data_IF_410343575124
#
_entry.id   IF_410343575124
#
_cell.length_a   1.000
_cell.length_b   1.000
_cell.length_c   1.000
_cell.angle_alpha   90.00
_cell.angle_beta   90.00
_cell.angle_gamma   90.00
#
_symmetry.space_group_name_H-M   'P 1'
#
loop_
_entity.id
_entity.type
_entity.pdbx_description
1 polymer ?
#
# COMPACT_ATOMS: atom_id res chain seq x y z
N UNK A 1 14.39 -10.32 -1.88
CA UNK A 1 14.88 -9.19 -2.42
C UNK A 1 14.42 -8.31 -1.16
N UNK A 2 15.01 -6.92 -0.49
CA UNK A 2 14.52 -6.28 0.47
C UNK A 2 14.73 -5.21 0.23
N UNK A 3 13.51 -3.89 0.91
CA UNK A 3 13.04 -2.11 0.36
C UNK A 3 12.96 -1.81 1.22
N UNK A 4 13.53 -0.79 1.31
CA UNK A 4 13.15 0.16 2.69
C UNK A 4 11.92 1.06 2.24
N UNK A 5 11.27 1.18 3.42
CA UNK A 5 9.67 1.41 3.08
C UNK A 5 9.18 2.78 3.07
N UNK A 6 10.10 3.61 2.99
CA UNK A 6 10.16 4.88 2.15
C UNK A 6 10.32 5.27 0.37
N UNK A 7 11.47 4.24 0.33
CA UNK A 7 11.84 4.14 -0.82
C UNK A 7 10.75 3.28 -1.99
N UNK A 8 10.11 2.16 -1.33
CA UNK A 8 8.93 1.40 -1.65
C UNK A 8 7.65 2.39 -2.02
N UNK A 9 7.37 3.21 -0.95
CA UNK A 9 6.18 4.59 -1.23
C UNK A 9 6.38 5.31 -2.34
N UNK A 10 7.55 5.83 -2.35
CA UNK A 10 7.92 6.76 -3.58
C UNK A 10 7.96 6.31 -4.99
N UNK A 11 8.66 4.99 -4.92
CA UNK A 11 8.68 3.83 -6.29
C UNK A 11 7.12 3.85 -6.19
N UNK A 12 6.31 3.45 -5.73
CA UNK A 12 4.76 3.24 -6.47
C UNK A 12 4.08 4.36 -6.59
N UNK A 13 4.14 5.84 -6.11
CA UNK A 13 4.13 7.24 -6.13
C UNK A 13 4.15 7.72 -7.16
N UNK A 14 5.70 7.56 -7.94
CA UNK A 14 6.34 7.66 -8.94
C UNK A 14 5.85 6.49 -10.06
N UNK A 15 5.36 5.96 -10.02
CA UNK A 15 5.45 4.86 -10.86
C UNK A 15 6.53 4.22 -11.44
N UNK A 16 7.66 4.10 -10.54
CA UNK A 16 8.46 3.46 -10.96
C UNK A 16 8.48 1.52 -10.52
N UNK A 17 7.52 1.04 -10.98
CA UNK A 17 7.19 -0.39 -11.15
C UNK A 17 6.90 -0.71 -12.53
N UNK A 18 7.19 -2.04 -12.39
CA UNK A 18 6.46 -2.99 -14.28
C UNK A 18 5.21 -2.62 -13.84
N UNK A 19 4.57 -2.79 -14.80
CA UNK A 19 3.02 -2.79 -15.34
C UNK A 19 2.86 -3.39 -16.04
N UNK A 20 2.01 -4.96 -16.38
CA UNK A 20 1.49 -5.63 -17.45
C UNK A 20 0.06 -5.79 -16.90
N UNK A 21 -1.07 -5.84 -17.97
CA UNK A 21 -2.28 -6.08 -18.08
C UNK A 21 -2.32 -7.11 -19.38
N UNK A 22 -3.14 -8.17 -18.66
CA UNK A 22 -3.42 -8.92 -19.87
C UNK A 22 -5.05 -9.20 -20.03
N UNK A 23 -6.19 -9.33 -20.92
CA UNK A 23 -7.18 -9.35 -21.09
C UNK A 23 -7.53 -10.64 -21.64
N UNK A 24 -8.76 -11.04 -20.76
CA UNK A 24 -9.41 -12.63 -20.82
C UNK A 24 -10.47 -12.49 -21.06
N UNK A 25 -11.07 -12.68 -22.70
CA UNK A 25 -12.56 -12.16 -23.03
C UNK A 25 -13.47 -13.50 -22.22
N UNK A 26 -14.80 -13.10 -21.70
CA UNK A 26 -15.13 -14.49 -21.24
C UNK A 26 -15.59 -15.78 -22.10
N UNK A 27 -15.31 -15.75 -23.47
CA UNK A 27 -15.55 -16.58 -24.58
C UNK A 27 -14.22 -17.75 -24.30
N UNK A 28 -13.40 -16.70 -24.65
CA UNK A 28 -11.54 -17.55 -24.53
C UNK A 28 -11.75 -17.94 -23.03
N UNK A 29 -12.43 -17.40 -21.63
CA UNK A 29 -12.14 -18.05 -20.79
C UNK A 29 -13.05 -19.64 -20.62
N UNK A 30 -14.15 -19.04 -21.33
CA UNK A 30 -14.85 -20.66 -21.00
C UNK A 30 -14.63 -21.46 -21.78
N UNK A 31 -13.45 -21.61 -22.82
CA UNK A 31 -12.88 -22.11 -23.90
C UNK A 31 -11.06 -22.77 -23.45
N UNK A 32 -10.73 -21.63 -22.63
CA UNK A 32 -9.40 -21.99 -22.70
C UNK A 32 -8.94 -21.96 -21.44
N UNK A 33 -9.57 -21.21 -20.34
CA UNK A 33 -9.98 -21.35 -19.28
C UNK A 33 -8.89 -19.57 -18.71
N UNK A 34 -8.27 -19.89 -17.73
CA UNK A 34 -7.19 -18.62 -17.56
C UNK A 34 -5.55 -19.18 -17.10
N UNK A 35 -5.38 -20.66 -17.40
CA UNK A 35 -3.54 -21.11 -17.38
C UNK A 35 -2.96 -20.16 -17.88
N UNK A 36 -3.39 -19.89 -19.21
CA UNK A 36 -2.60 -19.23 -19.95
C UNK A 36 -1.88 -17.77 -19.74
N UNK A 37 -3.45 -17.04 -19.33
CA UNK A 37 -3.36 -15.97 -18.95
C UNK A 37 -2.63 -15.55 -17.70
N UNK A 38 -2.85 -16.41 -16.57
CA UNK A 38 -1.79 -16.60 -14.94
C UNK A 38 -0.19 -17.25 -15.09
N UNK A 39 -0.29 -18.19 -16.82
CA UNK A 39 1.17 -18.56 -16.72
C UNK A 39 1.99 -17.44 -17.41
N UNK A 40 1.67 -16.13 -18.04
CA UNK A 40 2.16 -14.89 -18.59
C UNK A 40 2.28 -14.13 -17.77
N UNK A 41 1.43 -13.97 -16.52
CA UNK A 41 1.57 -13.13 -15.37
C UNK A 41 2.53 -13.70 -14.79
N UNK A 42 2.02 -14.68 -14.21
CA UNK A 42 3.67 -15.64 -13.52
C UNK A 42 4.86 -15.12 -13.97
N UNK A 43 4.85 -15.29 -15.20
CA UNK A 43 6.27 -15.54 -15.95
C UNK A 43 6.91 -13.84 -15.90
N UNK A 44 5.99 -12.73 -16.07
CA UNK A 44 6.50 -11.35 -16.35
C UNK A 44 6.73 -11.13 -14.58
N UNK A 45 5.50 -11.76 -13.63
CA UNK A 45 6.32 -11.18 -12.26
C UNK A 45 7.91 -11.99 -11.88
N UNK A 46 7.85 -13.10 -11.98
CA UNK A 46 9.52 -13.76 -12.04
C UNK A 46 10.10 -12.81 -12.79
N UNK A 47 9.79 -12.54 -13.90
CA UNK A 47 11.49 -11.54 -14.84
C UNK A 47 11.56 -10.17 -13.96
N UNK A 48 10.31 -9.66 -13.46
CA UNK A 48 10.72 -8.55 -12.25
C UNK A 48 11.45 -8.84 -11.27
N UNK A 49 11.14 -9.96 -10.78
CA UNK A 49 12.14 -10.38 -9.53
C UNK A 49 13.17 -10.37 -9.79
N UNK A 50 13.40 -11.49 -10.52
CA UNK A 50 14.64 -11.69 -11.49
C UNK A 50 15.81 -10.39 -11.42
N UNK A 51 14.88 -9.46 -11.45
CA UNK A 51 15.49 -7.90 -12.14
C UNK A 51 15.71 -7.35 -10.44
N UNK A 52 15.17 -7.77 -9.80
CA UNK A 52 14.93 -7.14 -8.34
C UNK A 52 13.68 -5.80 -8.72
N UNK A 53 12.84 -5.54 -9.57
CA UNK A 53 11.69 -4.73 -9.95
C UNK A 53 10.81 -4.93 -9.14
N UNK A 54 10.22 -4.07 -8.68
CA UNK A 54 8.64 -4.04 -8.34
C UNK A 54 7.72 -4.32 -9.71
N UNK A 55 6.37 -5.04 -9.62
CA UNK A 55 5.97 -5.52 -10.67
C UNK A 55 4.52 -5.37 -9.82
N UNK A 56 3.20 -4.65 -10.62
CA UNK A 56 1.70 -5.40 -10.65
C UNK A 56 1.53 -5.83 -12.01
N UNK A 57 1.10 -6.61 -11.77
CA UNK A 57 0.64 -7.18 -13.23
C UNK A 57 -0.74 -7.87 -13.12
N UNK A 58 -1.57 -7.86 -14.07
CA UNK A 58 -3.06 -7.79 -14.14
C UNK A 58 -3.51 -9.03 -15.25
N UNK A 59 -4.46 -9.43 -14.99
CA UNK A 59 -5.23 -10.13 -15.37
C UNK A 59 -6.71 -10.29 -15.33
N UNK A 60 -7.31 -9.59 -16.57
CA UNK A 60 -8.39 -8.91 -16.59
C UNK A 60 -9.62 -9.40 -17.32
N UNK A 61 -10.65 -10.51 -16.61
CA UNK A 61 -11.70 -11.22 -17.16
C UNK A 61 -12.82 -10.39 -17.49
N UNK A 62 -13.21 -10.22 -18.88
CA UNK A 62 -13.87 -9.65 -19.03
C UNK A 62 -15.61 -10.19 -19.15
N UNK A 63 -16.11 -9.90 -17.81
CA UNK A 63 -17.35 -10.98 -17.74
C UNK A 63 -18.45 -9.41 -17.53
N UNK A 64 -19.49 -9.30 -17.56
CA UNK A 64 -20.65 -8.40 -17.51
C UNK A 64 -20.50 -7.69 -15.91
N UNK A 65 -19.53 -8.12 -14.84
CA UNK A 65 -18.90 -7.66 -14.22
C UNK A 65 -17.51 -8.23 -14.30
N UNK A 66 -16.81 -6.82 -14.32
CA UNK A 66 -15.38 -7.40 -14.70
C UNK A 66 -14.96 -8.11 -13.23
N UNK A 67 -13.89 -8.98 -13.09
CA UNK A 67 -12.81 -9.99 -12.68
C UNK A 67 -12.06 -9.57 -12.87
N UNK A 68 -11.26 -9.07 -11.71
CA UNK A 68 -9.53 -8.62 -12.14
C UNK A 68 -8.70 -9.54 -11.54
N UNK A 69 -7.73 -10.13 -11.94
CA UNK A 69 -6.97 -11.06 -11.02
C UNK A 69 -5.77 -9.94 -11.37
N UNK A 70 -4.86 -9.85 -9.80
CA UNK A 70 -3.53 -9.12 -10.16
C UNK A 70 -2.72 -9.39 -9.04
N UNK A 71 -1.41 -10.15 -9.76
CA UNK A 71 0.15 -10.41 -9.00
C UNK A 71 1.20 -9.37 -8.92
N UNK A 72 1.26 -8.81 -7.67
CA UNK A 72 2.05 -7.53 -7.34
C UNK A 72 3.37 -7.78 -6.35
N UNK A 73 4.03 -7.42 -5.98
CA UNK A 73 5.14 -7.28 -5.18
C UNK A 73 4.82 -6.11 -4.19
N UNK A 74 4.48 -6.79 -3.17
CA UNK A 74 4.07 -5.90 -1.87
C UNK A 74 5.39 -5.66 -0.80
N UNK A 75 5.09 -5.39 -0.30
CA UNK A 75 6.08 -5.36 1.70
C UNK A 75 5.22 -6.02 2.60
N UNK A 76 3.59 -5.76 2.30
CA UNK A 76 2.67 -6.17 3.34
C UNK A 76 0.77 -6.02 2.38
N UNK A 77 -0.11 -6.55 3.02
CA UNK A 77 -1.40 -6.89 2.80
C UNK A 77 -2.10 -5.57 2.47
N UNK A 78 -1.49 -4.51 0.97
CA UNK A 78 -2.48 -3.38 0.85
C UNK A 78 -2.16 -3.48 -0.17
N UNK A 79 -2.53 -3.35 -1.58
CA UNK A 79 -2.86 -2.71 -2.67
C UNK A 79 -2.26 -1.47 -3.13
N UNK A 80 -1.86 -1.82 -3.97
CA UNK A 80 -0.46 -0.11 -4.36
C UNK A 80 -1.23 1.12 -4.63
N UNK A 81 -2.73 1.13 -4.76
CA UNK A 81 -3.65 2.31 -4.60
C UNK A 81 -3.93 2.66 -3.43
N UNK A 82 -3.26 2.00 -2.05
CA UNK A 82 -3.20 2.38 -0.80
C UNK A 82 -1.73 2.38 -0.12
N UNK A 83 -1.02 2.63 -1.24
CA UNK A 83 0.35 2.63 -0.46
C UNK A 83 1.13 4.11 0.18
N UNK A 84 -0.20 4.89 0.30
CA UNK A 84 -0.05 6.15 1.49
C UNK A 84 -0.31 5.48 2.89
N UNK A 85 -1.13 4.16 3.05
CA UNK A 85 -1.52 4.11 4.17
C UNK A 85 -0.27 3.28 5.25
N UNK A 86 0.85 2.51 4.02
CA UNK A 86 1.90 1.63 4.66
C UNK A 86 2.43 2.13 5.80
N UNK A 87 2.62 3.33 6.33
CA UNK A 87 3.46 4.35 7.28
C UNK A 87 2.63 3.88 8.62
N UNK A 88 1.46 3.78 8.25
CA UNK A 88 0.57 3.40 9.73
C UNK A 88 0.88 2.07 9.66
N UNK A 89 1.56 0.98 9.60
CA UNK A 89 1.73 -0.45 9.69
C UNK A 89 3.29 -0.46 10.28
N UNK A 90 3.93 -0.05 9.15
CA UNK A 90 5.39 -0.12 9.53
C UNK A 90 6.34 1.09 9.52
N UNK A 91 7.77 1.29 10.35
CA UNK A 91 8.33 2.49 10.08
C UNK A 91 8.85 2.85 8.73
N UNK A 92 9.12 4.31 8.46
CA UNK A 92 9.35 4.78 7.25
C UNK A 92 11.16 4.08 6.40
N UNK A 93 11.60 3.84 7.87
CA UNK A 93 13.05 4.11 7.92
C UNK A 93 13.27 2.12 7.93
N UNK A 94 12.86 1.79 8.05
CA UNK A 94 12.42 0.24 8.11
C UNK A 94 12.93 -0.64 6.96
N UNK A 95 13.46 -1.68 7.08
CA UNK A 95 13.77 -2.43 5.61
C UNK A 95 13.15 -3.64 5.74
N UNK A 96 12.13 -3.96 4.63
CA UNK A 96 11.33 -5.14 4.81
C UNK A 96 11.55 -5.69 3.71
N UNK A 97 11.46 -6.90 3.64
CA UNK A 97 11.21 -7.99 3.05
C UNK A 97 10.12 -7.88 1.89
N UNK A 98 11.03 -8.16 0.57
CA UNK A 98 9.69 -7.78 -0.42
C UNK A 98 8.62 -9.16 -0.83
N UNK A 99 7.47 -9.07 -0.55
CA UNK A 99 6.59 -10.06 -0.56
C UNK A 99 5.54 -10.12 -2.29
N UNK A 100 5.10 -11.88 -2.57
CA UNK A 100 4.06 -11.64 -3.94
C UNK A 100 2.75 -11.62 -2.90
N UNK A 101 2.23 -11.42 -3.49
CA UNK A 101 0.49 -11.13 -3.27
C UNK A 101 -0.24 -11.26 -4.65
N UNK A 102 -1.44 -12.48 -4.33
CA UNK A 102 -2.33 -12.39 -5.20
C UNK A 102 -3.48 -11.91 -4.84
N UNK A 103 -3.85 -10.44 -5.63
CA UNK A 103 -5.04 -9.98 -5.45
C UNK A 103 -6.09 -10.14 -6.52
N UNK A 104 -7.37 -10.32 -5.82
CA UNK A 104 -8.88 -10.75 -6.41
C UNK A 104 -9.76 -9.61 -6.08
N UNK A 105 -9.51 -8.88 -7.18
CA UNK A 105 -11.08 -7.22 -7.46
C UNK A 105 -12.48 -7.72 -8.16
N UNK A 106 -13.26 -8.11 -7.51
CA UNK A 106 -14.76 -8.73 -8.13
C UNK A 106 -15.72 -8.58 -6.99
N UNK A 107 -17.01 -7.84 -7.61
CA UNK A 107 -18.21 -7.07 -6.51
C UNK A 107 -18.49 -8.78 -5.77
N UNK A 108 -18.30 -10.02 -6.03
CA UNK A 108 -18.59 -11.32 -5.67
C UNK A 108 -18.04 -11.91 -4.81
N UNK A 109 -16.81 -11.20 -4.66
CA UNK A 109 -15.57 -11.98 -3.87
C UNK A 109 -15.95 -12.07 -2.48
N UNK A 110 -16.52 -10.86 -2.24
CA UNK A 110 -16.71 -10.05 -0.50
C UNK A 110 -17.29 -9.14 -0.29
N UNK A 111 -17.98 -8.61 0.73
CA UNK A 111 -18.46 -7.32 0.93
C UNK A 111 -17.55 -6.22 0.25
N UNK A 112 -16.54 -6.25 0.44
CA UNK A 112 -15.57 -5.26 0.06
C UNK A 112 -15.21 -5.60 -1.26
N UNK A 113 -15.45 -6.56 -2.30
CA UNK A 113 -15.08 -6.80 -3.68
C UNK A 113 -13.92 -6.89 -3.94
N UNK A 114 -13.22 -7.31 -2.68
CA UNK A 114 -11.48 -7.34 -2.72
C UNK A 114 -11.04 -8.25 -2.12
N UNK A 115 -10.27 -9.41 -2.35
CA UNK A 115 -9.28 -10.62 -1.68
C UNK A 115 -8.00 -9.97 -1.81
N UNK A 116 -6.69 -10.40 -0.89
CA UNK A 116 -5.51 -10.48 -0.82
C UNK A 116 -5.20 -11.16 -0.34
N UNK A 117 -4.19 -12.14 -0.84
CA UNK A 117 -3.94 -13.41 -0.62
C UNK A 117 -1.95 -13.27 -0.34
N UNK A 118 -1.72 -12.98 0.71
CA UNK A 118 0.01 -13.96 0.72
C UNK A 118 0.40 -14.46 0.40
N UNK A 119 1.73 -14.85 -1.06
CA UNK A 119 2.25 -16.44 -1.46
C UNK A 119 3.19 -16.38 -0.87
N UNK A 120 4.33 -15.87 -0.85
CA UNK A 120 5.28 -16.03 -0.57
C UNK A 120 6.46 -15.13 -0.16
N UNK A 121 7.69 -14.83 -0.08
CA UNK A 121 8.59 -13.62 -0.29
C UNK A 121 8.77 -13.20 -1.51
N UNK A 122 9.40 -13.21 -2.14
CA UNK A 122 10.13 -12.95 -3.15
C UNK A 122 11.57 -13.46 -3.70
N UNK A 123 11.90 -13.75 -2.50
CA UNK A 123 13.20 -15.17 -2.47
C UNK A 123 12.41 -16.68 -2.46
N UNK A 124 11.28 -16.76 -1.90
CA UNK A 124 10.90 -17.95 -1.77
C UNK A 124 10.11 -18.63 -3.07
N UNK A 125 9.45 -17.47 -3.53
CA UNK A 125 8.46 -17.53 -4.43
C UNK A 125 9.56 -17.73 -5.86
N UNK A 126 10.64 -17.44 -6.06
CA UNK A 126 11.87 -17.74 -7.11
C UNK A 126 12.51 -19.44 -6.48
N UNK A 127 12.66 -19.79 -5.61
CA UNK A 127 12.63 -21.18 -5.41
C UNK A 127 11.42 -22.18 -5.43
N UNK A 128 10.29 -21.82 -5.16
CA UNK A 128 9.04 -22.61 -4.89
C UNK A 128 8.13 -22.35 -6.39
N UNK A 129 8.47 -21.52 -7.37
CA UNK A 129 7.53 -21.18 -8.44
C UNK A 129 6.81 -21.89 -8.97
N UNK A 130 7.63 -23.00 -9.43
CA UNK A 130 6.26 -23.97 -9.99
C UNK A 130 4.82 -24.49 -8.82
N UNK A 131 5.60 -24.77 -7.72
CA UNK A 131 4.49 -25.38 -6.56
C UNK A 131 3.45 -24.53 -6.36
N UNK A 132 4.57 -23.03 -5.86
CA UNK A 132 3.26 -21.91 -5.96
C UNK A 132 2.42 -21.22 -7.04
N UNK A 133 2.75 -21.36 -7.67
CA UNK A 133 2.10 -20.86 -9.18
C UNK A 133 0.88 -22.14 -8.98
N UNK A 134 1.45 -23.32 -8.92
CA UNK A 134 -0.03 -24.42 -8.73
C UNK A 134 -0.88 -23.85 -8.02
N UNK A 135 -0.44 -23.94 -6.83
CA UNK A 135 -1.55 -23.35 -5.96
C UNK A 135 -2.11 -22.17 -5.71
N UNK A 136 -1.74 -21.27 -6.47
CA UNK A 136 -1.82 -19.85 -6.67
C UNK A 136 -3.06 -19.92 -7.58
N UNK A 137 -2.87 -20.76 -8.91
CA UNK A 137 -3.97 -21.39 -9.53
C UNK A 137 -5.26 -21.65 -9.58
N UNK A 138 -5.21 -22.97 -8.37
CA UNK A 138 -5.86 -23.61 -7.66
C UNK A 138 -6.58 -22.79 -6.97
N UNK A 139 -6.11 -21.56 -6.26
CA UNK A 139 -7.01 -20.61 -5.20
C UNK A 139 -7.98 -19.95 -5.95
N UNK A 140 -7.30 -19.43 -7.41
CA UNK A 140 -8.04 -18.51 -8.27
C UNK A 140 -9.23 -19.11 -8.93
N UNK A 141 -9.15 -20.34 -9.19
CA UNK A 141 -10.08 -21.59 -9.77
C UNK A 141 -11.12 -21.25 -8.51
N UNK A 142 -11.21 -21.78 -7.11
CA UNK A 142 -11.83 -21.82 -6.14
C UNK A 142 -12.69 -20.47 -6.31
N UNK A 143 -11.76 -19.43 -6.19
CA UNK A 143 -12.47 -17.94 -5.87
C UNK A 143 -13.50 -17.52 -7.05
N UNK A 144 -13.11 -17.93 -8.62
CA UNK A 144 -13.68 -18.12 -9.93
C UNK A 144 -14.86 -18.64 -9.83
N UNK A 145 -15.40 -20.02 -9.22
CA UNK A 145 -16.08 -20.72 -9.12
C UNK A 145 -17.43 -20.24 -7.84
N UNK A 146 -16.57 -19.59 -6.77
CA UNK A 146 -17.39 -18.80 -5.96
C UNK A 146 -18.34 -17.71 -6.67
N UNK A 147 -17.54 -16.80 -7.07
CA UNK A 147 -17.68 -15.97 -7.77
C UNK A 147 -19.13 -15.59 -8.87
N UNK A 148 -18.80 -16.80 -9.53
CA UNK A 148 -19.92 -17.79 -11.12
C UNK A 148 -21.10 -18.08 -10.06
N UNK A 149 -21.40 -18.78 -8.78
CA UNK A 149 -22.49 -19.44 -8.07
C UNK A 149 -23.03 -18.00 -7.77
N UNK A 150 -21.82 -17.33 -6.84
CA UNK A 150 -22.77 -15.73 -6.68
C UNK A 150 -23.04 -14.67 -7.23
N UNK A 151 -22.84 -15.40 -8.68
CA UNK A 151 -23.37 -14.46 -10.01
C UNK A 151 -23.95 -14.77 -10.67
N UNK A 152 -24.37 -16.11 -10.24
CA UNK A 152 -25.45 -16.92 -10.85
C UNK A 152 -26.70 -17.27 -10.19
N UNK A 153 -26.70 -17.09 -9.02
CA UNK A 153 -27.72 -16.56 -7.93
C UNK A 153 -28.32 -15.63 -8.30
N UNK A 154 -29.67 -15.78 -8.28
CA UNK A 154 -30.54 -14.08 -8.84
C UNK A 154 -30.11 -13.43 -7.59
N UNK A 155 -29.62 -12.21 -7.46
CA UNK A 155 -29.56 -11.08 -6.23
C UNK A 155 -30.93 -10.89 -5.60
N UNK A 156 -30.54 -11.55 -4.52
CA UNK A 156 -31.67 -11.80 -3.51
C UNK A 156 -31.74 -10.12 -3.07
N UNK A 157 -32.27 -9.00 -3.90
CA UNK A 157 -32.97 -8.16 -4.01
C UNK A 157 -32.40 -7.10 -2.45
N UNK A 158 -31.52 -6.74 -2.25
CA UNK A 158 -31.31 -5.83 -0.99
C UNK A 158 -32.94 -5.77 -0.41
N UNK A 159 -32.44 -6.53 0.82
CA UNK A 159 -33.70 -6.73 1.84
C UNK A 159 -34.78 -4.92 2.14
N UNK A 160 -35.15 -4.85 1.53
CA UNK A 160 -35.90 -3.36 1.78
C UNK A 160 -35.83 -3.63 3.61
N UNK A 161 -35.02 -2.47 4.03
CA UNK A 161 -35.10 -2.08 5.23
C UNK A 161 -36.67 -2.14 5.34
N UNK A 162 -37.52 -3.30 6.08
CA UNK A 162 -38.65 -3.09 6.15
C UNK A 162 -38.80 -1.92 6.89
N UNK A 163 -39.69 -0.61 6.56
CA UNK A 163 -40.20 0.72 6.30
C UNK A 163 -40.89 0.87 7.85
N UNK A 164 -40.44 0.62 8.62
CA UNK A 164 -41.06 0.99 10.31
C UNK A 164 -39.56 1.87 10.94
N UNK A 165 -39.01 2.65 10.40
CA UNK A 165 -38.51 3.37 11.22
C UNK A 165 -39.07 5.01 10.90
N UNK A 166 -40.03 5.47 10.66
CA UNK A 166 -40.15 6.72 10.56
C UNK A 166 -39.02 7.60 11.25
N UNK A 167 -39.28 8.41 10.35
CA UNK A 167 -38.20 9.71 10.82
C UNK A 167 -39.18 10.37 11.79
N UNK A 168 -38.85 10.56 12.86
CA UNK A 168 -38.93 11.95 13.87
C UNK A 168 -37.83 13.08 13.37
N UNK A 169 -38.89 13.67 12.76
CA UNK A 169 -38.11 15.08 12.87
C UNK A 169 -37.50 15.59 13.68
N UNK A 170 -35.78 15.92 13.28
CA UNK A 170 -34.75 16.57 13.93
C UNK A 170 -35.70 17.83 14.48
N UNK A 171 -35.41 17.77 15.96
CA UNK A 171 -36.12 18.70 17.02
C UNK A 171 -34.59 20.00 16.83
N UNK A 172 -34.82 21.32 15.91
CA UNK A 172 -34.26 22.28 15.54
C UNK A 172 -33.94 22.87 17.10
N UNK A 173 -33.00 22.83 17.82
CA UNK A 173 -32.29 23.35 18.88
C UNK A 173 -31.73 24.92 18.00
N UNK A 174 -33.06 25.66 18.15
CA UNK A 174 -32.46 27.33 17.80
C UNK A 174 -31.78 27.91 19.20
N UNK A 175 -30.03 27.90 18.46
CA UNK A 175 -29.34 28.61 19.31
C UNK A 175 -29.40 29.97 19.45
N UNK A 176 -30.47 30.28 20.62
CA UNK A 176 -30.38 31.49 20.86
C UNK A 176 -29.15 32.46 21.09
N UNK A 177 -28.70 33.34 20.19
CA UNK A 177 -27.90 35.24 20.83
C UNK A 177 -28.91 35.19 21.25
N UNK A 178 -27.79 36.00 22.47
CA UNK A 178 -28.36 36.57 23.26
C UNK A 178 -27.19 37.41 23.91
N UNK A 179 -26.82 38.83 22.99
CA UNK A 179 -26.29 40.38 23.38
C UNK A 179 -25.16 40.24 24.76
N UNK A 180 -23.98 40.52 24.48
CA UNK A 180 -23.31 41.20 25.16
C UNK A 180 -23.73 42.04 26.53
N UNK A 181 -23.26 41.45 27.19
CA UNK A 181 -23.10 42.74 28.61
C UNK A 181 -22.01 42.56 29.02
N UNK A 182 -21.16 44.29 29.08
CA UNK A 182 -20.15 45.05 29.72
C UNK A 182 -19.83 44.76 31.13
N UNK A 183 -18.77 45.18 31.70
CA UNK A 183 -18.61 45.53 33.43
C UNK A 183 -18.35 44.42 33.76
N UNK A 184 -17.03 44.70 34.65
CA UNK A 184 -16.02 45.25 35.19
C UNK A 184 -15.14 45.19 35.72
N UNK A 185 -13.58 45.59 35.63
CA UNK A 185 -12.30 44.59 36.02
C UNK A 185 -12.00 45.46 37.65
N UNK A 186 -11.63 44.47 38.07
CA UNK A 186 -11.25 44.81 39.77
C UNK A 186 -9.77 44.38 39.79
N UNK A 187 -8.89 44.85 40.20
CA UNK A 187 -7.59 44.52 40.30
C UNK A 187 -7.23 44.17 42.09
N UNK A 188 -6.37 43.33 42.11
CA UNK A 188 -5.29 43.37 43.54
C UNK A 188 -4.03 43.04 42.91
N UNK A 189 -3.17 43.64 43.77
CA UNK A 189 -1.47 44.01 43.34
C UNK A 189 -0.85 43.23 43.78
N UNK A 190 0.79 42.56 42.99
CA UNK A 190 1.66 42.45 43.66
C UNK A 190 2.37 42.29 44.92
N UNK A 191 3.82 41.38 44.79
CA UNK A 191 4.78 41.53 45.52
C UNK A 191 5.85 40.40 45.12
N UNK A 192 6.59 41.06 43.89
CA UNK A 192 8.35 40.86 43.96
C UNK A 192 8.70 39.59 44.67
N UNK A 193 9.45 38.93 44.40
CA UNK A 193 11.33 39.19 44.48
C UNK A 193 11.61 38.27 43.34
N UNK A 194 12.12 38.77 42.43
CA UNK A 194 13.67 39.17 42.10
C UNK A 194 14.88 37.70 42.55
N UNK A 195 15.60 37.52 41.46
CA UNK A 195 17.03 37.09 40.94
C UNK A 195 17.03 36.22 40.03
N UNK A 196 17.25 36.75 38.90
CA UNK A 196 19.27 36.97 38.30
C UNK A 196 19.98 36.27 37.52
N UNK A 197 20.62 36.60 36.46
CA UNK A 197 21.52 35.93 35.87
C UNK A 197 21.11 34.52 35.45
N UNK A 198 22.11 34.33 33.71
CA UNK A 198 22.54 34.89 32.95
C UNK A 198 22.43 33.65 31.64
N UNK A 199 22.97 34.47 30.25
CA UNK A 199 23.29 33.35 29.70
C UNK A 199 24.23 33.09 29.47
N UNK A 200 24.52 32.04 28.68
CA UNK A 200 26.26 31.49 28.23
C UNK A 200 26.49 30.39 27.29
N UNK A 201 27.14 29.98 26.21
CA UNK A 201 27.73 31.05 25.24
C UNK A 201 28.14 30.29 24.28
N UNK A 202 27.90 30.46 22.92
CA UNK A 202 27.97 30.10 21.82
C UNK A 202 29.41 29.51 21.38
N UNK A 203 29.77 28.21 21.09
CA UNK A 203 30.93 27.89 20.69
C UNK A 203 31.18 27.64 19.66
N UNK A 204 32.13 28.74 19.42
CA UNK A 204 32.68 29.09 17.40
C UNK A 204 33.36 27.98 16.90
N UNK A 205 32.59 27.20 15.83
CA UNK A 205 33.86 26.44 15.39
C UNK A 205 34.88 27.29 14.42
N UNK A 206 36.26 26.30 15.14
CA UNK A 206 37.28 27.08 14.64
C UNK A 206 37.82 26.21 13.32
N UNK A 207 37.52 26.85 12.37
CA UNK A 207 38.84 26.28 11.38
C UNK A 207 40.12 26.36 11.69
N UNK A 208 40.92 25.06 11.50
CA UNK A 208 42.29 25.34 10.63
C UNK A 208 42.62 24.65 9.47
N UNK A 209 42.85 25.23 8.36
CA UNK A 209 43.68 24.35 6.92
C UNK A 209 44.69 24.19 7.09
N UNK A 210 45.50 23.40 6.55
CA UNK A 210 46.71 23.09 6.04
C UNK A 210 47.75 22.07 7.32
N UNK A 211 48.84 20.79 6.59
CA UNK A 211 49.34 20.82 5.51
C UNK A 211 49.77 19.34 5.13
N UNK A 212 50.00 19.09 4.05
CA UNK A 212 50.54 18.27 3.70
C UNK A 212 51.75 18.18 3.51
N UNK A 213 53.12 17.62 3.32
CA UNK A 213 54.30 17.99 2.64
C UNK A 213 54.84 16.39 1.53
N UNK A 214 55.16 16.52 0.43
CA UNK A 214 55.43 15.31 -0.06
C UNK A 214 56.93 15.08 0.31
N UNK A 215 57.38 13.55 -0.14
CA UNK A 215 58.64 13.20 -0.40
C UNK A 215 58.99 11.62 -0.58
N UNK A 216 59.08 10.84 -1.26
CA UNK A 216 59.97 10.75 -2.32
C UNK A 216 60.06 9.99 -3.51
N UNK A 217 60.11 10.33 -4.60
CA UNK A 217 60.50 9.20 -6.06
C UNK A 217 61.32 8.14 -5.35
N UNK A 218 61.94 6.84 -5.38
CA UNK A 218 62.98 5.92 -5.39
C UNK A 218 62.79 5.29 -6.52
N UNK A 219 63.41 5.23 -7.94
CA UNK A 219 63.54 4.49 -9.33
C UNK A 219 64.96 3.24 -8.46
N UNK A 220 64.59 2.34 -8.25
CA UNK A 220 65.74 0.84 -8.34
C UNK A 220 65.38 -0.18 -9.64
N UNK A 221 65.97 0.53 -10.79
CA UNK A 221 66.07 -0.84 -11.96
C UNK A 221 66.19 -2.51 -11.51
N UNK A 222 65.63 -3.26 -12.38
CA UNK A 222 66.69 -4.20 -12.79
C UNK A 222 65.31 -5.52 -13.23
#
# INVERSE_FOLDING_TARGET
MEINVHKFQEAILDGSFEHTENHLTAAAFKKDGIEAGLTKVFADVRKAIDKQQLIQADLVIDFPEPTIITVETGIINLPFANVNKVTNFLEADEIVPVRVYLVVASPFVNVSGLRIDEIATAADYLTGFETLNKQMTASVHEKLDHIQEEMAKPKETAKLVPANKQKTPAKKTTRRTATKRTTTRKTTKKTTTAAAKKPAAKITKRTTKKAAPKTTRRTTKK
#
